data_IF_398685647891
#
_entry.id   IF_398685647891
#
_cell.length_a   1.000
_cell.length_b   1.000
_cell.length_c   1.000
_cell.angle_alpha   90.00
_cell.angle_beta   90.00
_cell.angle_gamma   90.00
#
_symmetry.space_group_name_H-M   'P 1'
#
loop_
_entity.id
_entity.type
_entity.pdbx_description
1 polymer ?
#
# COMPACT_ATOMS: atom_id res chain seq x y z
N UNK A 1 8.18 -5.47 5.11
CA UNK A 1 8.65 -6.48 6.41
C UNK A 1 7.83 -7.86 6.83
N UNK A 2 7.87 -8.03 6.11
CA UNK A 2 6.61 -9.60 5.67
C UNK A 2 6.45 -10.85 7.28
N UNK A 3 7.94 -10.91 7.52
CA UNK A 3 8.13 -11.58 8.82
C UNK A 3 7.30 -10.80 10.02
N UNK A 4 6.82 -9.61 10.47
CA UNK A 4 6.32 -8.86 11.64
C UNK A 4 4.62 -9.21 11.19
N UNK A 5 3.90 -9.66 9.81
CA UNK A 5 2.31 -9.59 9.62
C UNK A 5 1.76 -10.44 10.76
N UNK A 6 2.52 -11.85 11.18
CA UNK A 6 1.26 -12.96 12.59
C UNK A 6 1.53 -11.45 13.66
N UNK A 7 2.45 -10.86 13.92
CA UNK A 7 2.50 -10.49 15.01
C UNK A 7 1.48 -8.95 15.30
N UNK A 8 1.49 -8.43 13.86
CA UNK A 8 0.22 -7.36 13.56
C UNK A 8 -0.87 -7.99 13.78
N UNK A 9 -1.10 -9.55 12.87
CA UNK A 9 -2.26 -10.15 13.17
C UNK A 9 -2.95 -10.59 14.24
N UNK A 10 -2.20 -10.80 15.15
CA UNK A 10 -2.46 -10.66 16.59
C UNK A 10 -2.85 -9.66 17.81
N UNK A 11 -2.39 -8.39 17.33
CA UNK A 11 -2.57 -7.16 17.56
C UNK A 11 -3.84 -6.71 16.94
N UNK A 12 -4.54 -6.91 15.52
CA UNK A 12 -5.29 -6.39 14.72
C UNK A 12 -6.15 -6.86 15.47
N UNK A 13 -6.37 -8.28 15.75
CA UNK A 13 -7.10 -9.08 16.58
C UNK A 13 -7.95 -8.75 18.03
N UNK A 14 -6.49 -8.61 18.75
CA UNK A 14 -6.85 -7.97 20.47
C UNK A 14 -7.33 -6.64 20.67
N UNK A 15 -7.44 -5.44 19.31
CA UNK A 15 -7.62 -4.47 19.57
C UNK A 15 -8.02 -3.89 18.46
N UNK A 16 -9.64 -4.17 18.18
CA UNK A 16 -10.17 -4.24 16.85
C UNK A 16 -10.74 -2.55 16.89
N UNK A 17 -10.55 -1.54 17.84
CA UNK A 17 -10.57 0.04 17.85
C UNK A 17 -9.65 0.68 17.40
N UNK A 18 -8.44 0.24 17.83
CA UNK A 18 -7.54 0.69 16.72
C UNK A 18 -7.15 0.66 15.15
N UNK A 19 -6.80 1.68 14.74
CA UNK A 19 -6.89 2.07 13.25
C UNK A 19 -5.31 1.49 12.73
N UNK A 20 -5.05 0.83 11.76
CA UNK A 20 -3.72 0.11 11.10
C UNK A 20 -3.71 0.47 10.19
N UNK A 21 -2.39 1.13 9.19
CA UNK A 21 -1.58 1.36 8.36
C UNK A 21 -0.65 0.23 8.24
N UNK A 22 -0.67 -0.28 7.22
CA UNK A 22 0.44 -0.71 7.08
C UNK A 22 1.09 -0.08 5.88
N UNK A 23 2.40 0.29 6.27
CA UNK A 23 3.28 1.22 5.25
C UNK A 23 4.24 0.14 3.91
N UNK A 24 4.63 0.94 2.81
CA UNK A 24 4.93 0.40 2.08
C UNK A 24 4.51 -0.55 1.02
N UNK A 25 3.31 -1.02 1.42
CA UNK A 25 2.68 -2.31 0.94
C UNK A 25 3.34 -3.60 1.78
N UNK A 26 3.66 -3.35 2.74
CA UNK A 26 4.27 -4.71 3.61
C UNK A 26 5.76 -4.87 3.39
N UNK A 27 6.21 -4.40 2.56
CA UNK A 27 7.88 -3.72 2.23
C UNK A 27 8.40 -5.49 1.54
N UNK A 28 7.88 -6.42 0.72
CA UNK A 28 8.25 -7.60 0.07
C UNK A 28 10.10 -7.56 0.06
N UNK A 29 10.49 -8.60 0.11
CA UNK A 29 12.31 -8.84 0.00
C UNK A 29 12.23 -8.95 -1.62
N UNK A 30 12.18 -8.58 -2.54
CA UNK A 30 12.16 -8.70 -3.52
C UNK A 30 14.32 -9.12 -4.00
N UNK A 31 14.82 -9.12 -3.05
CA UNK A 31 15.95 -9.88 -3.37
C UNK A 31 15.90 -11.28 -2.93
N UNK A 32 15.00 -11.51 -2.36
CA UNK A 32 14.91 -13.08 -2.10
C UNK A 32 14.55 -13.84 -3.54
N UNK A 33 14.94 -15.36 -3.52
CA UNK A 33 14.39 -16.42 -4.54
C UNK A 33 13.68 -16.65 -5.07
N UNK A 34 12.59 -16.37 -3.67
CA UNK A 34 11.26 -16.38 -3.91
C UNK A 34 10.70 -15.58 -2.61
N UNK A 35 10.12 -14.36 -3.07
CA UNK A 35 9.48 -13.86 -1.49
C UNK A 35 7.69 -13.63 -1.50
N UNK A 36 7.11 -14.52 -2.59
CA UNK A 36 6.00 -14.67 -2.26
C UNK A 36 5.24 -15.20 -1.13
N UNK A 37 5.93 -16.63 -0.66
CA UNK A 37 5.48 -16.93 0.69
C UNK A 37 5.57 -15.93 2.18
N UNK A 38 6.22 -15.52 2.16
CA UNK A 38 6.34 -14.32 3.01
C UNK A 38 5.65 -13.37 2.78
N UNK A 39 5.75 -12.56 1.66
CA UNK A 39 5.06 -11.42 1.30
C UNK A 39 3.43 -11.46 1.57
N UNK A 40 2.62 -13.28 1.23
CA UNK A 40 1.28 -13.40 1.65
C UNK A 40 0.74 -12.92 2.67
N UNK A 41 1.81 -13.47 3.83
CA UNK A 41 1.29 -13.68 5.08
C UNK A 41 0.46 -12.32 4.98
N UNK A 42 0.99 -11.18 4.81
CA UNK A 42 -0.15 -9.78 5.13
C UNK A 42 -1.64 -9.81 4.76
N UNK A 43 -1.51 -11.09 3.92
CA UNK A 43 -2.90 -11.42 3.29
C UNK A 43 -4.11 -11.82 4.36
N UNK A 44 -3.67 -12.07 5.47
CA UNK A 44 -4.44 -12.37 6.34
C UNK A 44 -4.66 -11.81 7.54
N UNK A 45 -4.14 -10.23 7.05
CA UNK A 45 -5.35 -9.09 8.01
C UNK A 45 -6.26 -8.42 6.79
N UNK A 46 -5.74 -8.70 5.96
CA UNK A 46 -8.00 -8.56 5.27
C UNK A 46 -9.19 -8.70 5.94
N UNK A 47 -9.14 -9.79 6.97
CA UNK A 47 -10.19 -10.38 7.48
C UNK A 47 -10.44 -8.81 8.94
N UNK A 48 -10.00 -7.95 8.81
CA UNK A 48 -9.81 -6.81 9.91
C UNK A 48 -10.36 -5.79 9.00
N UNK A 49 -11.29 -5.31 9.43
CA UNK A 49 -12.13 -3.98 8.61
C UNK A 49 -11.26 -2.54 8.92
N UNK A 50 -10.60 -2.62 9.90
CA UNK A 50 -9.96 -1.64 10.47
C UNK A 50 -8.20 -1.45 10.20
N UNK A 51 -7.66 -2.35 9.55
CA UNK A 51 -6.80 -2.51 8.77
C UNK A 51 -6.73 -2.17 7.27
N UNK A 52 -5.75 -0.92 6.97
CA UNK A 52 -5.43 -0.44 5.47
C UNK A 52 -3.94 -0.83 4.95
N UNK A 53 -3.59 -1.04 3.97
CA UNK A 53 -2.40 -1.09 3.09
C UNK A 53 -2.02 0.07 2.19
N UNK A 54 -1.07 0.58 2.24
CA UNK A 54 -0.17 1.74 1.78
C UNK A 54 0.30 1.68 0.84
N UNK A 55 -0.45 1.31 -0.15
CA UNK A 55 -0.33 0.77 -2.05
C UNK A 55 0.38 1.82 -2.65
N UNK A 56 1.84 2.42 -2.22
CA UNK A 56 2.48 3.33 -2.79
C UNK A 56 3.97 3.25 -2.63
N UNK A 57 4.38 4.18 -2.98
CA UNK A 57 6.15 4.10 -3.20
C UNK A 57 6.92 2.98 -3.37
N UNK A 58 6.58 2.77 -4.95
CA UNK A 58 7.22 1.74 -6.01
C UNK A 58 8.87 2.13 -5.88
N UNK A 59 9.38 3.28 -5.28
CA UNK A 59 11.00 3.49 -6.03
C UNK A 59 11.77 2.90 -4.15
N UNK A 60 11.06 2.81 -3.19
CA UNK A 60 11.39 1.72 -2.03
C UNK A 60 11.25 0.49 -2.36
N UNK A 61 10.61 -0.04 -2.88
CA UNK A 61 10.36 -1.98 -3.32
C UNK A 61 11.01 -2.10 -4.16
N UNK A 62 11.35 -1.49 -5.14
CA UNK A 62 11.50 -2.11 -6.76
C UNK A 62 13.38 -2.11 -6.36
N UNK A 63 13.17 -3.07 -6.81
CA UNK A 63 14.99 -3.58 -7.17
C UNK A 63 15.68 -3.01 -7.91
N UNK A 64 14.98 -3.21 -9.64
CA UNK A 64 15.31 -2.48 -10.92
C UNK A 64 15.58 -1.29 -10.61
N UNK A 65 15.06 -0.49 -9.92
CA UNK A 65 15.49 1.12 -9.61
C UNK A 65 15.42 1.80 -10.61
N UNK A 66 14.16 1.59 -11.70
CA UNK A 66 14.21 2.41 -12.84
C UNK A 66 12.60 2.86 -12.95
N UNK A 67 11.63 3.91 -13.32
CA UNK A 67 10.89 3.99 -13.51
C UNK A 67 10.00 3.71 -14.60
N UNK A 68 8.94 2.67 -14.80
CA UNK A 68 8.08 3.05 -13.75
C UNK A 68 8.14 2.09 -12.74
N UNK A 69 9.11 1.30 -12.14
CA UNK A 69 9.65 -0.06 -11.24
C UNK A 69 8.24 -0.73 -11.65
N UNK A 70 8.24 -1.61 -12.48
CA UNK A 70 7.42 -2.35 -13.21
C UNK A 70 7.67 -3.98 -12.70
N UNK A 71 8.63 -4.46 -12.17
CA UNK A 71 9.19 -5.20 -10.69
C UNK A 71 8.12 -5.14 -9.46
N UNK A 72 8.03 -4.08 -9.08
CA UNK A 72 6.71 -4.10 -8.32
C UNK A 72 5.01 -4.22 -8.40
N UNK A 73 4.78 -4.30 -9.81
CA UNK A 73 3.19 -4.08 -10.25
C UNK A 73 2.37 -5.69 -9.96
N UNK A 74 3.48 -6.32 -9.89
CA UNK A 74 2.60 -7.81 -9.80
C UNK A 74 2.04 -8.07 -8.13
N UNK A 75 3.11 -7.25 -7.17
CA UNK A 75 2.28 -6.90 -5.41
C UNK A 75 1.38 -6.24 -5.57
N UNK A 76 1.42 -4.36 -5.84
CA UNK A 76 0.23 -3.74 -6.46
C UNK A 76 -1.18 -4.25 -6.55
N UNK A 77 -0.72 -5.34 -7.77
CA UNK A 77 -2.17 -5.59 -8.07
C UNK A 77 -2.69 -6.97 -6.96
N UNK A 78 -1.69 -7.99 -6.80
CA UNK A 78 -2.07 -8.77 -5.91
C UNK A 78 -2.72 -8.14 -4.42
N UNK A 79 -2.02 -6.99 -3.86
CA UNK A 79 -2.72 -6.59 -2.96
C UNK A 79 -4.15 -5.82 -3.36
N UNK A 80 -4.03 -5.17 -4.61
CA UNK A 80 -6.24 -4.87 -4.33
C UNK A 80 -6.75 -6.07 -4.98
N UNK A 81 -5.93 -7.32 -5.48
CA UNK A 81 -7.29 -8.11 -5.54
C UNK A 81 -7.70 -8.61 -4.53
N UNK A 82 -6.66 -9.06 -3.10
CA UNK A 82 -7.10 -9.05 -1.79
C UNK A 82 -7.66 -8.36 -1.25
N UNK A 83 -7.60 -7.31 -0.79
CA UNK A 83 -7.81 -5.92 0.41
C UNK A 83 -9.25 -5.28 -0.86
N UNK A 84 -9.19 -5.01 -2.11
CA UNK A 84 -10.08 -4.23 -2.20
C UNK A 84 -9.81 -2.93 -1.67
N UNK A 85 -10.25 -1.80 -2.71
CA UNK A 85 -10.30 -0.38 -2.79
C UNK A 85 -10.29 0.22 -1.54
N UNK A 86 -11.49 -0.29 -0.42
CA UNK A 86 -11.33 -0.34 0.52
C UNK A 86 -10.65 -0.11 1.52
N UNK A 87 -9.27 -0.67 1.62
CA UNK A 87 -9.19 -1.16 2.68
C UNK A 87 -7.14 -0.68 1.97
N UNK A 88 -6.98 0.70 1.17
CA UNK A 88 -6.07 0.68 0.64
C UNK A 88 -5.99 2.05 0.42
N UNK A 89 -4.54 2.63 1.07
CA UNK A 89 -4.08 4.15 0.87
C UNK A 89 -3.05 4.56 0.34
N UNK A 90 -3.18 5.60 -0.30
CA UNK A 90 -1.56 6.08 -1.13
C UNK A 90 -1.37 7.56 -0.55
N UNK A 91 0.09 7.22 -0.32
CA UNK A 91 0.90 8.42 -0.07
C UNK A 91 2.17 8.49 -0.41
N UNK A 92 2.64 9.76 -1.25
CA UNK A 92 3.87 9.88 -1.53
C UNK A 92 5.21 9.32 -0.97
N UNK A 93 5.61 9.55 0.06
CA UNK A 93 6.22 9.12 1.10
C UNK A 93 7.53 10.63 0.95
N UNK A 94 7.01 12.02 0.91
CA UNK A 94 7.69 13.04 1.06
C UNK A 94 8.47 13.11 2.19
N UNK A 95 9.77 13.47 2.69
CA UNK A 95 10.79 13.77 1.51
C UNK A 95 11.38 12.89 0.58
N UNK A 96 11.64 11.29 0.66
CA UNK A 96 12.62 10.68 0.17
C UNK A 96 11.87 10.89 -1.61
N UNK A 97 11.03 10.85 -1.79
CA UNK A 97 10.81 10.57 -3.76
C UNK A 97 11.39 12.17 -4.13
N UNK A 98 11.46 13.57 -3.32
CA UNK A 98 12.50 14.33 -4.31
C UNK A 98 13.56 14.00 -4.80
N UNK A 99 13.88 12.82 -4.50
CA UNK A 99 15.62 12.60 -4.79
C UNK A 99 15.03 11.24 -6.29
N UNK A 100 14.43 10.95 -6.25
CA UNK A 100 14.14 9.87 -6.90
C UNK A 100 12.74 9.57 -7.99
N UNK A 101 12.11 10.62 -7.53
CA UNK A 101 10.29 10.50 -8.32
C UNK A 101 9.91 12.04 -8.13
N UNK A 102 9.12 13.06 -9.06
CA UNK A 102 8.52 13.88 -8.67
C UNK A 102 7.13 13.42 -8.62
N UNK A 103 6.60 14.30 -8.51
CA UNK A 103 5.19 13.99 -7.82
C UNK A 103 4.09 14.42 -8.95
N UNK A 104 4.52 14.62 -10.06
CA UNK A 104 3.76 13.85 -11.49
C UNK A 104 3.88 12.66 -11.91
N UNK A 105 5.14 12.15 -11.70
CA UNK A 105 5.65 10.55 -12.19
C UNK A 105 4.87 9.64 -10.90
N UNK A 106 4.35 10.00 -9.67
CA UNK A 106 4.30 9.25 -8.66
C UNK A 106 2.40 9.07 -9.02
N UNK A 107 1.70 10.19 -9.40
CA UNK A 107 0.39 10.14 -10.11
C UNK A 107 0.72 9.61 -11.11
N UNK A 108 1.53 10.15 -12.35
CA UNK A 108 1.47 9.02 -13.46
C UNK A 108 1.58 7.28 -13.06
N UNK A 109 2.84 6.87 -12.08
CA UNK A 109 2.40 5.85 -11.64
C UNK A 109 1.38 5.22 -11.73
N UNK A 110 0.28 5.78 -10.06
CA UNK A 110 -1.08 5.06 -10.25
C UNK A 110 -2.00 5.40 -10.99
N UNK A 111 -1.81 6.20 -11.86
CA UNK A 111 -2.80 6.51 -13.15
C UNK A 111 -2.79 5.51 -14.13
N UNK A 112 -1.20 5.17 -14.70
CA UNK A 112 -1.38 4.68 -16.17
C UNK A 112 -0.74 3.08 -15.53
N UNK A 113 -0.02 2.76 -15.00
CA UNK A 113 0.73 1.48 -14.55
C UNK A 113 -0.45 0.17 -13.52
N UNK A 114 -0.97 1.37 -12.63
CA UNK A 114 -2.30 0.44 -11.99
C UNK A 114 -3.32 0.85 -12.32
N UNK A 115 -3.67 0.32 -13.44
CA UNK A 115 -5.05 0.47 -14.84
C UNK A 115 -5.61 -0.65 -14.41
N UNK A 116 -5.32 -1.35 -13.47
CA UNK A 116 -6.37 -2.65 -12.43
C UNK A 116 -6.70 -1.90 -11.36
N UNK A 117 -7.01 -0.57 -11.01
CA UNK A 117 -7.98 0.20 -10.05
C UNK A 117 -9.26 0.29 -10.64
N UNK A 118 -10.58 -0.10 -10.19
CA UNK A 118 -11.31 1.10 -10.64
C UNK A 118 -11.61 2.08 -10.36
N UNK A 119 -12.24 3.16 -11.77
CA UNK A 119 -12.54 4.41 -10.67
C UNK A 119 -12.89 5.01 -9.48
N UNK A 120 -13.67 4.36 -8.85
CA UNK A 120 -14.42 4.42 -8.23
C UNK A 120 -13.17 3.80 -6.54
N UNK A 121 -12.26 2.84 -6.73
CA UNK A 121 -11.90 1.90 -5.96
C UNK A 121 -10.07 3.35 -5.92
N UNK A 122 -10.11 3.81 -7.09
CA UNK A 122 -9.06 4.82 -6.82
C UNK A 122 -8.95 6.00 -6.02
N UNK A 123 -10.23 6.74 -6.31
CA UNK A 123 -10.54 7.85 -5.40
C UNK A 123 -10.57 7.14 -4.39
N UNK A 124 -10.99 6.09 -3.68
CA UNK A 124 -10.62 5.21 -1.72
C UNK A 124 -9.29 5.71 -2.18
N UNK A 125 -8.52 4.96 -2.84
CA UNK A 125 -6.58 4.77 -2.20
C UNK A 125 -6.48 6.18 -2.38
N UNK A 126 -6.72 7.28 -3.36
CA UNK A 126 -6.22 8.16 -3.24
C UNK A 126 -6.46 9.62 -2.34
N UNK A 127 -7.54 9.39 -1.58
CA UNK A 127 -8.14 10.12 -0.39
C UNK A 127 -9.51 10.13 0.26
N UNK A 128 -10.41 9.33 -0.38
CA UNK A 128 -11.09 8.90 1.08
C UNK A 128 -11.23 7.87 1.68
N UNK A 129 -10.16 7.11 1.65
CA UNK A 129 -9.81 6.42 2.77
C UNK A 129 -8.98 7.11 3.74
N UNK A 130 -8.35 8.06 3.76
CA UNK A 130 -7.51 8.69 4.06
C UNK A 130 -8.73 9.69 5.24
N UNK A 131 -9.61 9.94 4.73
CA UNK A 131 -10.10 10.84 5.83
C UNK A 131 -11.04 10.34 5.91
N UNK A 132 -10.82 8.15 6.29
CA UNK A 132 -12.10 7.31 7.26
C UNK A 132 -11.12 7.19 8.35
N UNK A 133 -9.84 7.16 7.93
CA UNK A 133 -8.64 6.97 8.87
C UNK A 133 -8.34 8.23 9.95
N UNK A 134 -8.30 9.28 9.34
CA UNK A 134 -7.51 10.28 9.67
C UNK A 134 -8.57 11.18 10.33
N UNK A 135 -9.26 11.99 11.50
CA UNK A 135 -9.47 13.20 11.89
C UNK A 135 -9.17 14.25 11.26
N UNK A 136 -9.09 14.64 10.22
CA UNK A 136 -8.90 15.86 9.41
C UNK A 136 -9.87 16.88 10.45
N UNK A 137 -9.69 18.17 10.79
CA UNK A 137 -10.84 19.43 10.81
C UNK A 137 -11.03 19.66 9.18
N UNK A 138 -12.60 20.12 9.54
CA UNK A 138 -13.43 20.63 8.97
C UNK A 138 -12.50 21.84 8.01
N UNK A 139 -12.39 21.98 7.02
CA UNK A 139 -11.59 23.14 6.38
C UNK A 139 -13.41 24.06 6.32
N UNK A 140 -12.86 25.46 6.66
CA UNK A 140 -13.39 26.62 6.57
C UNK A 140 -14.20 26.76 5.02
#
# INVERSE_FOLDING_TARGET
APHQMPMLEDMAGRFPGVKIVVDHAGKPDLKAKDCWPEFRKMFRLKKFPQVWISNSEPYEMSEIKKYPYEDTWPFYKAIYEEFGGKQLVWGTGYPRPRLELPMDKELEFVDKFCDFYSDADRELLLGKNALRIWKFPESD
#
